data_IF_267272624468
#
_entry.id   IF_267272624468
#
_cell.length_a   1.000
_cell.length_b   1.000
_cell.length_c   1.000
_cell.angle_alpha   90.00
_cell.angle_beta   90.00
_cell.angle_gamma   90.00
#
_symmetry.space_group_name_H-M   'P 1'
#
loop_
_entity.id
_entity.type
_entity.pdbx_description
1 polymer ?
#
# COMPACT_ATOMS: atom_id res chain seq x y z
N UNK A 1 -35.28 23.67 -7.45
CA UNK A 1 -34.61 23.26 -6.26
C UNK A 1 -33.27 22.82 -6.09
N UNK A 2 -32.23 23.40 -5.78
CA UNK A 2 -30.82 23.06 -6.32
C UNK A 2 -30.51 22.34 -4.64
N UNK A 3 -30.13 21.24 -4.45
CA UNK A 3 -29.46 20.60 -3.65
C UNK A 3 -27.78 20.51 -3.41
N UNK A 4 -27.60 21.20 -2.44
CA UNK A 4 -25.95 21.44 -2.72
C UNK A 4 -25.75 20.29 -1.85
N UNK A 5 -24.89 20.08 -2.51
CA UNK A 5 -24.56 18.41 -2.31
C UNK A 5 -23.46 18.83 -1.38
N UNK A 6 -23.58 18.77 0.33
CA UNK A 6 -22.24 19.44 1.23
C UNK A 6 -21.39 18.35 1.32
N UNK A 7 -20.56 18.80 0.53
CA UNK A 7 -18.78 17.55 0.95
C UNK A 7 -18.92 17.41 2.36
N UNK A 8 -18.99 16.52 2.74
CA UNK A 8 -18.85 15.84 4.24
C UNK A 8 -17.55 15.31 4.22
N UNK A 9 -16.91 16.61 5.50
CA UNK A 9 -15.34 16.77 5.30
C UNK A 9 -15.08 16.03 6.49
N UNK A 10 -15.37 14.85 6.38
CA UNK A 10 -15.04 13.85 7.91
C UNK A 10 -13.66 13.62 8.28
N UNK A 11 -12.91 14.53 8.50
CA UNK A 11 -11.51 14.56 9.00
C UNK A 11 -11.33 13.59 10.30
N UNK A 12 -10.53 12.78 10.41
CA UNK A 12 -10.65 11.26 11.10
C UNK A 12 -11.56 10.26 10.70
N UNK A 13 -11.36 9.47 10.09
CA UNK A 13 -11.34 8.16 9.38
C UNK A 13 -10.47 7.29 10.01
N UNK A 14 -10.14 6.66 10.95
CA UNK A 14 -9.21 5.99 10.67
C UNK A 14 -8.80 4.97 10.36
N UNK A 15 -10.07 4.10 9.25
CA UNK A 15 -10.13 3.35 8.09
C UNK A 15 -10.19 3.94 6.86
N UNK A 16 -9.58 5.66 6.59
CA UNK A 16 -9.35 5.99 5.16
C UNK A 16 -7.68 5.83 5.05
N UNK A 17 -7.79 5.10 4.03
CA UNK A 17 -6.19 4.41 3.13
C UNK A 17 -5.49 5.51 3.04
N UNK A 18 -5.87 7.04 2.70
CA UNK A 18 -4.93 8.27 2.59
C UNK A 18 -3.95 8.72 4.29
N UNK A 19 -5.18 9.10 4.93
CA UNK A 19 -4.69 8.79 6.25
C UNK A 19 -3.79 7.97 7.01
N UNK A 20 -3.86 6.60 6.52
CA UNK A 20 -3.16 5.36 7.11
C UNK A 20 -1.83 5.71 6.53
N UNK A 21 -1.56 5.90 4.89
CA UNK A 21 -0.36 6.12 4.54
C UNK A 21 0.27 7.53 5.15
N UNK A 22 -0.49 8.63 5.40
CA UNK A 22 0.18 9.39 6.28
C UNK A 22 1.14 9.05 7.69
N UNK A 23 0.10 8.22 8.13
CA UNK A 23 0.60 7.49 9.41
C UNK A 23 1.92 6.66 9.22
N UNK A 24 1.51 5.59 8.31
CA UNK A 24 2.61 4.13 7.87
C UNK A 24 4.11 5.06 7.32
N UNK A 25 4.11 6.20 6.70
CA UNK A 25 5.05 7.15 6.72
C UNK A 25 6.08 7.43 7.52
N UNK A 26 4.98 7.65 8.83
CA UNK A 26 5.75 8.37 9.79
C UNK A 26 6.29 6.96 10.71
N UNK A 27 5.54 6.16 10.72
CA UNK A 27 6.20 4.23 10.87
C UNK A 27 7.21 4.53 10.14
N UNK A 28 7.43 4.53 9.20
CA UNK A 28 8.66 4.30 8.35
C UNK A 28 9.97 4.75 8.94
N UNK A 29 9.69 6.29 9.15
CA UNK A 29 10.51 7.50 9.37
C UNK A 29 11.08 7.08 10.36
N UNK A 30 10.02 6.42 11.89
CA UNK A 30 10.75 6.29 13.41
C UNK A 30 11.56 4.96 13.12
N UNK A 31 11.35 3.77 12.57
CA UNK A 31 12.41 2.83 12.25
C UNK A 31 13.77 3.58 11.22
N UNK A 32 13.36 4.43 11.21
CA UNK A 32 15.38 5.00 10.26
C UNK A 32 15.50 4.44 9.04
N UNK A 33 14.41 3.94 8.33
CA UNK A 33 14.77 3.89 6.95
C UNK A 33 15.13 5.11 6.25
N UNK A 34 16.02 4.61 4.99
CA UNK A 34 16.57 5.67 4.10
C UNK A 34 15.40 6.44 3.67
N UNK A 35 15.55 7.78 3.11
CA UNK A 35 14.75 8.41 2.20
C UNK A 35 14.03 7.72 0.96
N UNK A 36 14.86 6.61 0.19
CA UNK A 36 14.70 6.39 -0.92
C UNK A 36 14.05 5.07 -0.16
N UNK A 37 13.84 4.54 0.74
CA UNK A 37 13.05 3.63 0.68
C UNK A 37 11.70 3.89 1.30
N UNK A 38 10.92 4.77 2.28
CA UNK A 38 9.93 5.67 2.40
C UNK A 38 9.55 6.08 1.35
N UNK A 39 10.21 6.57 0.46
CA UNK A 39 9.53 7.15 -1.07
C UNK A 39 8.98 5.66 -1.78
N UNK A 40 9.63 4.54 -1.81
CA UNK A 40 9.38 3.54 -2.53
C UNK A 40 7.74 3.01 -1.89
N UNK A 41 7.81 3.02 -0.40
CA UNK A 41 7.08 2.47 0.05
C UNK A 41 5.41 3.23 -0.04
N UNK A 42 5.52 4.07 0.29
CA UNK A 42 4.70 5.47 0.19
C UNK A 42 4.11 5.46 -1.16
N UNK A 43 5.00 5.62 -2.13
CA UNK A 43 4.73 6.00 -3.42
C UNK A 43 3.74 4.33 -4.15
N UNK A 44 4.37 3.70 -3.75
CA UNK A 44 3.16 2.21 -3.96
C UNK A 44 2.01 2.06 -3.58
N UNK A 45 2.04 2.67 -2.25
CA UNK A 45 0.93 2.65 -1.40
C UNK A 45 -0.02 3.89 -2.05
N UNK A 46 0.39 5.06 -2.64
CA UNK A 46 -0.52 6.16 -3.41
C UNK A 46 -0.83 5.46 -4.51
N UNK A 47 -0.56 4.75 -5.15
CA UNK A 47 -0.49 4.24 -6.16
C UNK A 47 -2.05 3.53 -6.23
N UNK A 48 -2.18 2.41 -5.25
CA UNK A 48 -3.55 1.80 -4.85
C UNK A 48 -4.65 2.67 -4.81
N UNK A 49 -4.12 3.63 -3.73
CA UNK A 49 -5.35 4.46 -3.11
C UNK A 49 -5.84 5.27 -4.43
N UNK A 50 -4.87 5.64 -5.40
CA UNK A 50 -5.71 6.19 -7.00
C UNK A 50 -6.26 5.43 -7.96
N UNK A 51 -5.48 3.84 -7.49
CA UNK A 51 -6.24 2.78 -8.79
C UNK A 51 -7.77 2.44 -7.98
N UNK A 52 -7.67 3.14 -6.61
CA UNK A 52 -9.09 2.25 -5.87
C UNK A 52 -9.97 3.39 -6.14
N UNK A 53 -9.63 4.65 -5.87
CA UNK A 53 -10.58 5.67 -6.50
C UNK A 53 -11.02 5.87 -7.63
N UNK A 54 -10.22 5.87 -8.69
CA UNK A 54 -10.40 5.86 -10.16
C UNK A 54 -11.49 4.51 -10.16
N UNK A 55 -11.85 3.51 -10.07
CA UNK A 55 -12.56 2.35 -9.93
C UNK A 55 -13.49 2.10 -8.95
N UNK A 56 -13.73 3.34 -8.35
CA UNK A 56 -14.64 3.35 -7.17
C UNK A 56 -14.97 2.32 -6.23
N UNK A 57 -13.77 1.38 -6.34
CA UNK A 57 -13.17 0.44 -5.27
C UNK A 57 -13.30 0.97 -4.04
N UNK A 58 -13.48 0.10 -2.73
CA UNK A 58 -13.16 0.81 -1.50
C UNK A 58 -11.98 1.10 -1.10
N UNK A 59 -12.57 2.08 -0.46
CA UNK A 59 -10.58 3.14 0.38
C UNK A 59 -10.43 2.87 1.79
N UNK A 60 -11.87 2.49 2.09
CA UNK A 60 -11.75 2.12 3.66
C UNK A 60 -10.71 0.79 4.01
N UNK A 61 -9.78 0.74 4.43
CA UNK A 61 -8.86 -0.13 4.78
C UNK A 61 -9.53 -1.15 5.36
N UNK A 62 -10.94 -1.63 5.91
CA UNK A 62 -11.32 -2.41 6.86
C UNK A 62 -12.12 -3.33 5.67
N UNK A 63 -12.71 -2.35 4.59
CA UNK A 63 -13.12 -2.97 2.92
C UNK A 63 -12.68 -3.29 2.00
N UNK A 64 -11.05 -3.10 2.15
CA UNK A 64 -10.05 -3.81 1.12
C UNK A 64 -10.00 -4.93 1.65
N UNK A 65 -10.26 -5.62 0.01
CA UNK A 65 -10.62 -7.37 0.46
C UNK A 65 -8.84 -7.57 -0.80
N UNK A 66 -8.45 -9.13 -1.18
CA UNK A 66 -7.86 -9.58 -1.82
C UNK A 66 -7.84 -9.05 -3.13
N UNK A 67 -9.17 -9.43 -3.64
CA UNK A 67 -9.50 -8.63 -5.32
C UNK A 67 -8.99 -7.66 -5.32
N UNK A 68 -8.95 -6.23 -4.63
CA UNK A 68 -8.97 -5.23 -5.16
C UNK A 68 -7.27 -5.51 -5.10
N UNK A 69 -6.43 -5.94 -4.55
CA UNK A 69 -5.49 -5.68 -4.54
C UNK A 69 -4.83 -6.70 -5.52
N UNK A 70 -5.44 -7.79 -6.01
CA UNK A 70 -5.11 -8.50 -7.04
C UNK A 70 -5.06 -7.51 -8.62
N UNK A 71 -6.32 -6.98 -8.55
CA UNK A 71 -6.42 -6.06 -9.74
C UNK A 71 -5.30 -4.86 -9.37
N UNK A 72 -5.37 -4.86 -8.45
CA UNK A 72 -4.17 -3.43 -8.84
C UNK A 72 -2.55 -3.69 -9.20
N UNK A 73 -2.18 -5.10 -8.96
CA UNK A 73 -1.02 -5.96 -9.16
C UNK A 73 -1.35 -6.27 -10.53
N UNK A 74 -2.30 -7.17 -11.34
CA UNK A 74 -2.88 -6.97 -12.33
C UNK A 74 -2.29 -5.81 -13.49
N UNK A 75 -2.98 -4.60 -13.12
CA UNK A 75 -2.87 -3.39 -13.94
C UNK A 75 -1.78 -3.14 -14.10
N UNK A 76 -0.19 -3.31 -12.21
CA UNK A 76 1.13 -2.94 -12.78
C UNK A 76 1.70 -4.09 -13.20
N UNK A 77 1.41 -5.42 -13.82
CA UNK A 77 1.73 -6.27 -14.44
C UNK A 77 2.05 -6.10 -15.85
N UNK A 78 0.37 -5.23 -16.69
CA UNK A 78 0.32 -5.12 -17.95
C UNK A 78 1.32 -4.14 -18.47
N UNK A 79 1.67 -2.71 -17.44
CA UNK A 79 1.86 -1.81 -17.84
C UNK A 79 3.72 -1.41 -17.21
N UNK A 80 4.78 -2.10 -16.42
CA UNK A 80 5.78 -2.41 -15.57
C UNK A 80 6.39 -3.47 -15.95
N UNK A 81 7.63 -3.31 -15.74
CA UNK A 81 8.63 -4.57 -15.86
C UNK A 81 8.13 -5.46 -14.31
N UNK A 82 8.30 -6.50 -14.53
CA UNK A 82 8.00 -7.83 -13.34
C UNK A 82 8.56 -7.48 -12.50
N UNK A 83 9.93 -6.71 -12.16
CA UNK A 83 10.60 -6.82 -11.17
C UNK A 83 10.08 -5.00 -10.64
N UNK A 84 9.65 -3.73 -11.07
CA UNK A 84 8.89 -3.32 -10.51
C UNK A 84 7.42 -3.28 -10.00
N UNK A 85 6.69 -4.25 -10.41
CA UNK A 85 5.15 -4.78 -10.03
C UNK A 85 5.78 -5.22 -9.13
N UNK A 86 6.34 -6.52 -8.46
CA UNK A 86 7.05 -6.79 -7.46
C UNK A 86 7.48 -6.15 -6.32
N UNK A 87 8.23 -5.30 -6.69
CA UNK A 87 8.82 -4.03 -5.36
C UNK A 87 7.50 -3.32 -4.86
N UNK A 88 6.80 -2.99 -6.01
CA UNK A 88 5.22 -2.26 -5.36
C UNK A 88 4.42 -3.56 -4.46
N UNK A 89 4.16 -4.83 -5.02
CA UNK A 89 3.69 -5.69 -4.08
C UNK A 89 4.63 -5.79 -2.59
N UNK A 90 5.57 -5.73 -2.63
CA UNK A 90 6.19 -6.21 -1.47
C UNK A 90 5.52 -4.88 -0.71
N UNK A 91 6.18 -3.74 -1.08
CA UNK A 91 5.94 -2.50 -0.79
C UNK A 91 4.41 -2.65 0.23
N UNK A 92 3.30 -3.00 -0.72
CA UNK A 92 1.94 -2.90 -0.01
C UNK A 92 1.90 -4.31 1.08
N UNK A 93 2.77 -5.29 1.24
CA UNK A 93 2.40 -6.16 2.09
C UNK A 93 2.97 -5.80 3.08
N UNK A 94 3.78 -4.68 3.24
CA UNK A 94 4.54 -3.88 4.37
C UNK A 94 3.35 -2.85 5.63
N UNK A 95 2.69 -2.43 4.01
CA UNK A 95 2.00 -1.55 4.71
C UNK A 95 0.37 -2.65 4.96
N UNK A 96 0.03 -3.51 4.32
CA UNK A 96 -0.93 -3.93 5.36
C UNK A 96 -0.67 -5.24 6.17
N UNK A 97 0.54 -5.42 6.48
CA UNK A 97 1.06 -6.12 7.90
C UNK A 97 1.02 -4.90 9.13
N UNK A 98 1.76 -4.10 8.88
CA UNK A 98 1.53 -2.74 9.62
C UNK A 98 0.00 -2.08 10.04
N UNK A 99 -0.73 -2.18 9.37
CA UNK A 99 -2.35 -1.92 9.58
C UNK A 99 -3.17 -2.74 10.21
N UNK A 100 -2.29 -4.19 9.81
CA UNK A 100 -3.04 -5.51 11.00
C UNK A 100 -2.52 -5.21 12.11
N UNK A 101 -1.21 -5.03 12.66
CA UNK A 101 -0.53 -4.22 13.96
C UNK A 101 -1.21 -3.62 14.58
N UNK A 102 -1.12 -2.63 13.80
CA UNK A 102 -1.97 -1.02 14.08
C UNK A 102 -4.15 -1.44 14.59
N UNK A 103 -4.33 -2.46 14.47
CA UNK A 103 -5.20 -3.14 14.49
C UNK A 103 -6.28 -2.32 13.38
N UNK A 104 -6.43 -2.04 12.20
CA UNK A 104 -7.08 -0.89 11.36
C UNK A 104 -7.53 -1.90 10.28
N UNK A 105 -7.57 -3.15 10.42
CA UNK A 105 -7.64 -4.82 9.69
C UNK A 105 -8.93 -5.62 10.54
N UNK A 106 -10.14 -5.26 10.66
CA UNK A 106 -10.69 -6.15 11.87
C UNK A 106 -11.38 -7.11 10.96
N UNK A 107 -10.94 -7.49 9.26
CA UNK A 107 -11.39 -8.66 8.79
C UNK A 107 -10.43 -9.21 8.22
N UNK A 108 -9.08 -8.66 9.17
CA UNK A 108 -8.07 -9.90 8.90
C UNK A 108 -6.94 -8.94 7.28
N UNK A 109 -5.67 -9.75 7.56
CA UNK A 109 -5.04 -8.72 6.28
C UNK A 109 -5.26 -9.19 5.15
N UNK A 110 -5.55 -8.51 4.04
CA UNK A 110 -5.94 -9.46 2.72
C UNK A 110 -4.66 -9.87 2.02
N UNK A 111 -3.41 -9.51 1.92
CA UNK A 111 -2.12 -9.83 1.82
C UNK A 111 -1.75 -10.97 2.35
N UNK A 112 -2.18 -11.52 3.39
CA UNK A 112 -1.71 -12.98 3.87
C UNK A 112 -1.08 -13.96 3.42
N UNK A 113 -2.42 -14.20 2.87
CA UNK A 113 -2.01 -15.51 1.40
C UNK A 113 -2.02 -15.25 0.15
N UNK A 114 -1.66 -14.01 -0.19
CA UNK A 114 -1.13 -13.78 -1.66
C UNK A 114 0.39 -14.26 -2.15
N UNK A 115 0.66 -14.68 -3.03
CA UNK A 115 1.74 -15.08 -3.28
C UNK A 115 2.25 -13.65 -4.40
N UNK A 116 3.59 -13.54 -4.34
CA UNK A 116 4.00 -12.65 -5.00
C UNK A 116 3.93 -12.83 -6.56
N UNK A 117 4.02 -11.89 -7.57
CA UNK A 117 3.74 -11.86 -8.93
C UNK A 117 5.27 -12.53 -9.30
N UNK A 118 5.07 -13.26 -10.27
CA UNK A 118 6.26 -14.03 -10.77
C UNK A 118 6.86 -12.60 -11.59
N UNK A 119 8.63 -13.07 -11.43
CA UNK A 119 9.48 -12.48 -11.61
C UNK A 119 10.24 -13.22 -12.27
N UNK A 120 10.33 -13.91 -13.94
CA UNK A 120 11.48 -13.60 -14.51
C UNK A 120 12.78 -13.48 -13.39
N UNK A 121 13.64 -14.60 -12.93
CA UNK A 121 14.88 -14.47 -12.08
C UNK A 121 16.18 -13.35 -12.95
N UNK A 122 15.56 -11.97 -12.31
CA UNK A 122 17.03 -11.52 -12.03
C UNK A 122 17.37 -11.19 -10.60
N UNK A 123 18.71 -11.30 -10.36
CA UNK A 123 18.77 -11.55 -8.84
C UNK A 123 18.60 -10.20 -8.52
N UNK A 124 17.55 -10.45 -7.41
CA UNK A 124 17.23 -9.51 -6.44
C UNK A 124 18.59 -8.21 -5.84
N UNK A 125 18.54 -7.17 -6.38
CA UNK A 125 19.33 -6.25 -5.40
C UNK A 125 18.41 -6.50 -4.41
N UNK A 126 19.68 -7.18 -3.38
CA UNK A 126 19.36 -7.62 -2.00
C UNK A 126 19.50 -6.61 -1.63
N UNK A 127 18.69 -5.61 -1.13
CA UNK A 127 18.75 -4.74 0.46
C UNK A 127 19.53 -5.81 1.59
N UNK A 128 20.54 -5.96 1.29
CA UNK A 128 21.24 -6.81 2.48
C UNK A 128 20.71 -6.01 3.68
N UNK A 129 20.69 -6.74 4.78
CA UNK A 129 20.57 -6.39 5.98
C UNK A 129 21.83 -5.49 6.97
N UNK A 130 22.29 -4.81 6.18
CA UNK A 130 23.57 -4.52 6.42
C UNK A 130 24.13 -3.09 6.18
N UNK A 131 23.16 -1.92 6.33
CA UNK A 131 23.44 -0.92 6.44
C UNK A 131 22.82 -0.26 7.93
N UNK A 132 22.65 -1.17 9.12
CA UNK A 132 22.88 -0.59 10.26
C UNK A 132 24.01 -0.47 11.02
N UNK A 133 24.75 0.96 10.67
CA UNK A 133 26.05 1.53 11.21
C UNK A 133 26.45 2.80 10.57
N UNK A 134 25.58 3.67 11.35
CA UNK A 134 26.59 4.67 11.64
C UNK A 134 26.28 5.52 13.30
#
# INVERSE_FOLDING_TARGET
MREVHTKDVSTYSGGDLAANIDSFRRHLAAENLSPRTLKAYTEAAKLLDGFLADRGMPRNVANIRREHVEAFVAEQLERLKPATANNRHRSLRALFKWLEEEGELPNGNPMMKMKPPRVPEQPPDILREDELKA
#
